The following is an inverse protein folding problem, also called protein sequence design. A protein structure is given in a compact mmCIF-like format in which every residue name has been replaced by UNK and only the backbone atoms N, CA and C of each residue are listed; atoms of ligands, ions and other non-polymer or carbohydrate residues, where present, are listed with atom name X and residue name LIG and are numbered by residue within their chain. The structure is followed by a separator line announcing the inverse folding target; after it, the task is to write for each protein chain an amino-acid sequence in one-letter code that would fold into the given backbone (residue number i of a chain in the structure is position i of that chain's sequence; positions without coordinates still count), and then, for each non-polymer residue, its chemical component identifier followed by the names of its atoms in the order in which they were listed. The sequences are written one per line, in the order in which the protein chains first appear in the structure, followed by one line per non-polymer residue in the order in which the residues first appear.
data_IF_697260094339
#
_entry.id   IF_697260094339
#
_cell.length_a   1.000
_cell.length_b   1.000
_cell.length_c   1.000
_cell.angle_alpha   90.00
_cell.angle_beta   90.00
_cell.angle_gamma   90.00
#
_symmetry.space_group_name_H-M   'P 1'
#
loop_
_entity.id
_entity.type
_entity.pdbx_description
1 polymer ?
#
# COMPACT_ATOMS: atom_id res chain seq x y z
N UNK A 1 4.51 -3.93 -4.62
CA UNK A 1 4.02 -2.06 -4.60
C UNK A 1 3.18 -1.80 -2.89
N UNK A 2 2.70 -2.85 -1.60
CA UNK A 2 1.88 -2.49 -1.07
C UNK A 2 2.67 -2.43 0.13
N UNK A 3 2.28 -0.88 1.18
CA UNK A 3 3.31 -1.29 2.32
C UNK A 3 1.52 -1.29 3.55
N UNK A 4 2.35 -2.57 4.29
CA UNK A 4 1.73 -3.14 5.59
C UNK A 4 2.65 -2.17 6.92
N UNK A 5 1.29 -1.47 7.92
CA UNK A 5 1.73 -0.63 8.65
C UNK A 5 0.84 -0.99 9.63
N UNK A 6 0.98 -1.31 11.25
CA UNK A 6 0.22 -1.52 12.38
C UNK A 6 -0.68 0.22 12.42
N UNK A 7 -1.93 0.23 12.90
CA UNK A 7 -3.00 1.39 12.92
C UNK A 7 -2.14 2.09 14.01
N UNK A 8 -0.96 1.40 14.82
CA UNK A 8 -0.58 2.37 16.29
C UNK A 8 0.35 3.31 15.47
N UNK A 9 0.81 2.58 14.52
CA UNK A 9 2.34 3.25 14.22
C UNK A 9 2.04 4.25 12.80
N UNK A 10 0.70 4.14 12.24
CA UNK A 10 0.50 5.23 11.13
C UNK A 10 1.08 6.52 11.27
N UNK A 11 0.68 7.15 12.66
CA UNK A 11 1.42 8.73 12.69
C UNK A 11 2.89 8.58 11.92
N UNK A 12 3.95 7.88 12.68
CA UNK A 12 5.46 7.67 12.16
C UNK A 12 5.35 7.24 10.83
N UNK A 13 4.26 6.77 10.39
CA UNK A 13 4.73 5.74 8.79
C UNK A 13 4.50 7.27 8.18
N UNK A 14 3.52 7.75 8.38
CA UNK A 14 2.85 9.01 7.66
C UNK A 14 3.86 9.87 7.93
N UNK A 15 4.53 10.31 9.01
CA UNK A 15 5.55 11.34 9.21
C UNK A 15 7.06 10.85 8.28
N UNK A 16 7.82 9.44 8.21
CA UNK A 16 9.08 9.34 7.46
C UNK A 16 8.28 8.50 5.96
N UNK A 17 7.75 8.26 5.55
CA UNK A 17 6.79 7.67 4.44
C UNK A 17 6.08 8.53 3.63
N UNK A 18 5.42 9.57 4.36
CA UNK A 18 4.68 9.98 3.12
C UNK A 18 5.27 11.15 2.24
N UNK A 19 6.08 11.56 2.64
CA UNK A 19 6.86 12.31 1.23
C UNK A 19 7.47 11.68 0.23
N UNK A 20 8.07 10.00 0.25
CA UNK A 20 8.17 9.44 -0.59
C UNK A 20 6.85 8.35 -1.14
N UNK A 21 5.69 8.08 -0.31
CA UNK A 21 5.16 7.45 -0.80
C UNK A 21 3.90 8.36 -1.30
N UNK A 22 3.26 9.51 -1.04
CA UNK A 22 2.55 9.71 -1.73
C UNK A 22 2.83 10.51 -3.12
N UNK A 23 3.78 10.57 -3.74
CA UNK A 23 4.03 11.03 -5.10
C UNK A 23 3.84 9.90 -5.55
N UNK A 24 3.94 8.87 -5.20
CA UNK A 24 4.06 7.37 -5.91
C UNK A 24 2.65 6.90 -5.44
N UNK A 25 1.71 7.15 -4.53
CA UNK A 25 0.33 6.80 -4.77
C UNK A 25 0.37 5.19 -4.12
N UNK A 26 1.25 5.18 -3.31
CA UNK A 26 1.27 3.41 -2.26
C UNK A 26 1.46 3.87 -1.17
N UNK A 27 0.18 4.43 -0.72
CA UNK A 27 -0.28 4.62 0.45
C UNK A 27 -0.65 3.37 1.55
N UNK A 28 0.12 3.45 2.70
CA UNK A 28 -0.02 2.28 3.18
C UNK A 28 -1.36 2.09 3.64
N UNK A 29 -1.70 0.43 4.17
CA UNK A 29 -3.21 0.28 4.30
C UNK A 29 -2.73 -0.23 6.37
N UNK A 30 -3.70 -0.11 6.52
CA UNK A 30 -3.62 0.38 8.41
C UNK A 30 -4.37 -1.51 8.28
N UNK A 31 -3.33 -2.23 9.27
CA UNK A 31 -3.52 -3.33 9.67
C UNK A 31 -3.90 -3.43 10.95
N UNK A 32 -5.14 -4.08 11.37
CA UNK A 32 -5.38 -4.09 12.67
C UNK A 32 -4.64 -4.47 13.48
N UNK A 33 -4.32 -4.61 15.07
CA UNK A 33 -3.53 -5.27 15.77
C UNK A 33 -3.88 -6.58 16.05
N UNK A 34 -5.40 -6.83 16.18
CA UNK A 34 -6.12 -8.47 15.83
C UNK A 34 -5.84 -9.21 14.14
N UNK A 35 -5.73 -8.74 13.30
CA UNK A 35 -5.95 -9.40 12.24
C UNK A 35 -4.54 -10.69 11.68
N UNK A 36 -5.15 -11.52 11.01
CA UNK A 36 -3.89 -12.57 10.82
C UNK A 36 -3.20 -11.79 9.37
N UNK A 37 -1.91 -11.89 9.92
CA UNK A 37 -1.15 -10.97 9.15
C UNK A 37 -0.75 -11.80 7.67
N UNK A 38 -0.25 -13.30 8.16
CA UNK A 38 -0.42 -14.17 7.04
C UNK A 38 -1.10 -14.22 5.99
N UNK A 39 -2.40 -14.34 6.00
CA UNK A 39 -3.34 -14.41 5.02
C UNK A 39 -3.44 -12.83 4.07
N UNK A 40 -3.30 -11.52 4.72
CA UNK A 40 -2.70 -10.06 4.36
C UNK A 40 -1.73 -10.09 3.51
N UNK A 41 -0.86 -10.70 3.28
CA UNK A 41 0.52 -10.81 3.21
C UNK A 41 0.13 -11.92 2.04
N UNK A 42 -0.19 -12.80 1.99
CA UNK A 42 -0.38 -13.47 0.57
C UNK A 42 -1.14 -13.07 -0.17
N UNK A 43 -2.49 -12.34 -0.23
CA UNK A 43 -3.27 -11.24 -0.73
C UNK A 43 -2.54 -10.28 -1.23
N UNK A 44 -1.55 -9.59 -0.62
CA UNK A 44 -0.94 -8.58 -1.33
C UNK A 44 0.62 -8.73 -2.00
N UNK A 45 1.09 -10.26 -1.89
CA UNK A 45 1.87 -10.32 -2.99
C UNK A 45 1.64 -10.70 -4.21
N UNK A 46 0.50 -11.24 -4.44
CA UNK A 46 -0.29 -11.20 -5.84
C UNK A 46 -1.39 -10.09 -6.51
N UNK A 47 -1.43 -9.34 -5.52
CA UNK A 47 -1.96 -8.08 -6.12
C UNK A 47 -1.35 -6.90 -6.70
N UNK A 48 -1.25 -6.05 -7.86
CA UNK A 48 -1.05 -5.12 -8.86
C UNK A 48 -1.67 -3.87 -8.48
N UNK A 49 -1.70 -2.94 -7.70
CA UNK A 49 -1.47 -1.43 -7.55
C UNK A 49 -1.91 -0.95 -9.01
N UNK A 50 -2.69 -0.77 -9.29
CA UNK A 50 -3.19 -0.01 -10.57
C UNK A 50 -3.92 1.40 -10.50
N UNK A 51 -3.37 2.30 -11.33
CA UNK A 51 -3.63 3.99 -11.39
C UNK A 51 -3.52 4.73 -12.45
N UNK A 52 -4.67 4.91 -13.09
CA UNK A 52 -5.11 5.56 -13.90
C UNK A 52 -4.39 7.39 -13.86
N UNK A 53 -3.95 7.82 -14.06
CA UNK A 53 -4.17 9.29 -14.42
C UNK A 53 -3.20 9.89 -15.52
N UNK A 54 -4.84 10.84 -16.36
CA UNK A 54 -4.82 11.57 -17.04
C UNK A 54 -5.02 10.66 -18.47
N UNK A 55 -4.04 9.64 -19.12
CA UNK A 55 -4.56 8.96 -20.03
C UNK A 55 -5.24 7.67 -19.77
N UNK A 56 -6.16 6.97 -20.80
CA UNK A 56 -6.65 5.91 -20.35
C UNK A 56 -6.07 4.32 -20.83
N UNK A 57 -4.66 4.80 -21.23
CA UNK A 57 -4.12 3.42 -21.54
C UNK A 57 -3.67 3.09 -19.94
N UNK A 58 -3.60 1.69 -19.87
CA UNK A 58 -2.87 1.34 -18.83
C UNK A 58 -2.17 -0.68 -19.13
N UNK A 59 -0.99 0.40 -18.61
CA UNK A 59 -0.05 -1.49 -19.10
C UNK A 59 0.04 -1.87 -17.70
N UNK A 60 -0.26 -3.18 -17.62
CA UNK A 60 0.12 -4.38 -16.16
C UNK A 60 1.14 -4.71 -16.72
N UNK A 61 1.86 -5.29 -15.29
CA UNK A 61 2.73 -6.86 -15.47
C UNK A 61 1.61 -7.98 -15.03
N UNK A 62 1.98 -8.94 -16.03
CA UNK A 62 0.90 -10.36 -15.92
C UNK A 62 1.94 -11.07 -15.41
#
# INVERSE_FOLDING_TARGET
DFFLAEAPSMPLVGKVLGSTLGPRGKMPVPVPPSADIGDLIKRYRRMVSMRIRNQPILQCRV
#
